data_IF_100516130644
#
_entry.id   IF_100516130644
#
_cell.length_a   1.000
_cell.length_b   1.000
_cell.length_c   1.000
_cell.angle_alpha   90.00
_cell.angle_beta   90.00
_cell.angle_gamma   90.00
#
_symmetry.space_group_name_H-M   'P 1'
#
loop_
_entity.id
_entity.type
_entity.pdbx_description
1 polymer ?
#
# COMPACT_ATOMS: atom_id res chain seq x y z
N UNK A 1 22.98 -1.14 14.63
CA UNK A 1 22.73 -2.12 14.40
C UNK A 1 20.90 -2.30 13.99
N UNK A 2 20.96 -1.79 12.69
CA UNK A 2 19.28 -1.84 12.21
C UNK A 2 18.17 -1.13 12.79
N UNK A 3 18.02 0.35 12.05
CA UNK A 3 17.18 1.25 12.59
C UNK A 3 15.99 0.94 11.38
N UNK A 4 15.15 0.06 11.34
CA UNK A 4 13.57 0.57 11.12
C UNK A 4 12.77 -0.49 11.23
N UNK A 5 12.55 -0.93 12.80
CA UNK A 5 11.32 -1.54 12.90
C UNK A 5 10.32 -0.81 12.55
N UNK A 6 9.52 -0.67 11.44
CA UNK A 6 8.27 -0.04 11.67
C UNK A 6 7.28 -0.87 12.55
N UNK A 7 6.18 0.09 13.37
CA UNK A 7 5.60 -0.41 14.00
C UNK A 7 4.19 -0.77 13.32
N UNK A 8 3.34 -1.68 13.31
CA UNK A 8 2.21 -2.09 12.31
C UNK A 8 0.51 -2.45 13.23
N UNK A 9 -0.09 -1.67 12.86
CA UNK A 9 -1.44 -1.97 12.77
C UNK A 9 -2.06 -3.29 12.12
N UNK A 10 -1.57 -4.46 12.86
CA UNK A 10 -2.32 -5.71 11.62
C UNK A 10 -4.01 -5.41 12.10
N UNK A 11 -4.82 -5.98 10.89
CA UNK A 11 -6.32 -5.99 10.98
C UNK A 11 -6.53 -7.36 10.41
N UNK A 12 -7.45 -8.43 11.36
CA UNK A 12 -7.51 -9.50 10.10
C UNK A 12 -9.41 -9.04 9.15
N UNK A 13 -8.25 -9.28 8.04
CA UNK A 13 -10.02 -9.09 7.16
C UNK A 13 -9.80 -10.37 6.45
N UNK A 14 -11.34 -11.33 6.17
CA UNK A 14 -11.70 -12.49 5.36
C UNK A 14 -10.72 -13.42 5.76
N UNK A 15 -10.07 -13.93 6.81
CA UNK A 15 -8.65 -14.45 7.26
C UNK A 15 -7.48 -13.88 6.62
N UNK A 16 -7.44 -12.93 6.54
CA UNK A 16 -6.22 -12.19 5.62
C UNK A 16 -5.74 -10.79 6.29
N UNK A 17 -4.36 -10.96 7.05
CA UNK A 17 -3.72 -9.60 7.97
C UNK A 17 -3.66 -8.51 7.40
N UNK A 18 -3.73 -7.72 7.24
CA UNK A 18 -4.14 -6.27 6.50
C UNK A 18 -3.44 -5.40 7.55
N UNK A 19 -1.80 -5.29 7.28
CA UNK A 19 -0.92 -4.51 8.05
C UNK A 19 -1.12 -2.62 7.52
N UNK A 20 -1.10 -1.95 8.55
CA UNK A 20 -0.84 -0.87 8.45
C UNK A 20 -0.01 0.05 9.17
N UNK A 21 1.51 0.69 8.90
CA UNK A 21 2.42 1.03 9.17
C UNK A 21 1.89 2.76 10.20
N UNK A 22 2.09 2.42 11.82
CA UNK A 22 1.72 3.57 12.37
C UNK A 22 2.13 4.85 12.18
N UNK A 23 3.55 4.84 11.47
CA UNK A 23 4.03 6.31 11.34
C UNK A 23 3.28 7.02 10.23
N UNK A 24 3.08 6.49 9.35
CA UNK A 24 2.91 7.13 8.17
C UNK A 24 1.57 6.72 7.17
N UNK A 25 0.36 5.69 8.26
CA UNK A 25 -0.65 5.14 7.65
C UNK A 25 -0.19 4.39 6.31
N UNK A 26 0.47 4.21 5.90
CA UNK A 26 0.62 3.45 4.85
C UNK A 26 -0.14 1.94 4.66
N UNK A 27 -1.02 1.16 3.87
CA UNK A 27 -1.22 0.12 4.11
C UNK A 27 -1.07 -1.01 3.24
N UNK A 28 -0.86 -2.10 3.74
CA UNK A 28 -0.16 -3.24 2.75
C UNK A 28 -1.54 -3.21 1.80
N UNK A 29 -1.63 -2.97 0.66
CA UNK A 29 -2.49 -3.03 -0.42
C UNK A 29 -2.80 -4.43 -1.46
N UNK A 30 -1.42 -5.30 -0.91
CA UNK A 30 -1.51 -6.25 -1.47
C UNK A 30 -2.71 -7.16 -0.44
N UNK A 31 -2.38 -7.45 0.15
CA UNK A 31 -3.48 -8.05 1.61
C UNK A 31 -4.57 -7.51 1.78
N UNK A 32 -4.78 -5.70 1.46
CA UNK A 32 -6.39 -5.93 0.93
C UNK A 32 -7.11 -6.23 -0.16
N UNK A 33 -6.10 -5.76 -1.37
CA UNK A 33 -6.94 -6.96 -2.74
C UNK A 33 -6.91 -8.59 -2.59
N UNK A 34 -6.03 -9.00 -1.82
CA UNK A 34 -6.10 -10.18 -1.86
C UNK A 34 -7.58 -10.72 -0.56
N UNK A 35 -7.80 -9.95 0.43
CA UNK A 35 -8.64 -10.47 1.45
C UNK A 35 -10.19 -10.12 0.66
N UNK A 36 -10.13 -9.23 -0.38
CA UNK A 36 -11.12 -8.96 -1.59
C UNK A 36 -11.32 -9.83 -2.85
N UNK A 37 -10.17 -11.05 -2.63
CA UNK A 37 -10.30 -11.35 -3.63
C UNK A 37 -9.76 -11.18 -5.37
N UNK A 38 -8.82 -10.62 -5.20
CA UNK A 38 -8.24 -9.05 -6.27
C UNK A 38 -6.81 -9.40 -5.93
N UNK A 39 -6.60 -8.81 -7.05
CA UNK A 39 -4.92 -8.14 -7.15
C UNK A 39 -4.37 -7.39 -7.35
N UNK A 40 -3.75 -6.85 -6.25
CA UNK A 40 -3.26 -4.97 -6.29
C UNK A 40 -2.80 -4.58 -7.75
N UNK A 41 -1.63 -5.73 -8.88
CA UNK A 41 -1.45 -5.53 -10.01
C UNK A 41 -2.98 -5.27 -11.05
N UNK A 42 -4.39 -5.77 -10.64
CA UNK A 42 -5.25 -5.42 -11.38
C UNK A 42 -5.99 -3.99 -11.17
N UNK A 43 -5.84 -3.59 -10.03
CA UNK A 43 -6.02 -1.95 -9.79
C UNK A 43 -5.34 -1.10 -10.05
N UNK A 44 -3.98 -1.26 -9.65
CA UNK A 44 -3.04 -0.35 -10.88
C UNK A 44 -2.82 -0.43 -12.14
N UNK A 45 -3.44 -1.06 -12.91
CA UNK A 45 -3.42 -1.26 -14.32
C UNK A 45 -4.63 -0.54 -14.76
N UNK A 46 -5.25 -0.21 -13.97
CA UNK A 46 -6.76 0.59 -14.47
C UNK A 46 -6.46 1.99 -14.94
N UNK A 47 -6.92 2.69 -15.96
CA UNK A 47 -6.44 3.99 -16.76
C UNK A 47 -6.83 5.32 -15.45
N UNK A 48 -8.08 4.36 -14.83
CA UNK A 48 -8.78 5.62 -13.99
C UNK A 48 -7.97 5.27 -12.37
N UNK A 49 -7.66 4.41 -12.32
CA UNK A 49 -6.52 4.53 -11.05
C UNK A 49 -5.01 5.27 -11.43
N UNK A 50 -4.57 5.29 -12.75
CA UNK A 50 -3.51 6.15 -13.11
C UNK A 50 -3.74 7.42 -13.04
N UNK A 51 -4.87 7.93 -13.49
CA UNK A 51 -5.27 9.58 -13.41
C UNK A 51 -5.27 9.84 -12.22
N UNK A 52 -6.44 8.74 -11.68
CA UNK A 52 -6.18 9.27 -9.85
C UNK A 52 -4.82 9.27 -9.39
N UNK A 53 -3.82 8.77 -9.40
CA UNK A 53 -2.45 8.81 -8.83
C UNK A 53 -1.93 9.92 -9.49
N UNK A 54 -2.18 10.54 -10.90
CA UNK A 54 -1.18 11.70 -11.38
C UNK A 54 -2.00 12.89 -10.57
N UNK A 55 -3.32 12.96 -10.75
CA UNK A 55 -3.83 14.02 -9.70
C UNK A 55 -3.67 14.02 -8.72
N UNK A 56 -3.60 13.06 -7.84
CA UNK A 56 -3.08 13.41 -6.10
C UNK A 56 -1.52 13.23 -6.27
N UNK A 57 -0.70 12.54 -6.78
CA UNK A 57 0.62 13.67 -7.31
C UNK A 57 0.79 14.77 -7.17
N UNK A 58 0.02 15.35 -8.31
CA UNK A 58 -0.08 16.90 -7.98
C UNK A 58 -0.65 17.75 -7.33
N UNK A 59 -1.67 17.51 -6.30
CA UNK A 59 -2.54 17.90 -5.34
C UNK A 59 -1.79 17.52 -4.01
N UNK A 60 -0.68 16.50 -3.77
CA UNK A 60 0.17 16.13 -2.70
C UNK A 60 1.62 16.89 -2.51
N UNK A 61 2.15 16.85 -3.69
CA UNK A 61 3.33 17.13 -3.94
C UNK A 61 4.38 15.94 -3.96
N UNK A 62 3.61 14.96 -3.85
CA UNK A 62 4.68 13.27 -3.85
C UNK A 62 4.34 12.60 -4.67
N UNK A 63 5.92 11.80 -5.49
CA UNK A 63 5.42 11.05 -6.50
C UNK A 63 5.42 9.73 -6.17
N UNK A 64 4.37 9.40 -7.46
CA UNK A 64 3.80 8.06 -7.39
C UNK A 64 4.58 6.89 -7.23
N UNK A 65 5.62 6.96 -7.04
CA UNK A 65 6.48 6.03 -6.80
C UNK A 65 6.51 6.08 -4.96
N UNK A 66 6.63 7.31 -4.45
CA UNK A 66 6.34 7.36 -3.28
C UNK A 66 4.79 6.98 -2.36
N UNK A 67 3.86 7.31 -3.41
CA UNK A 67 2.20 6.89 -2.82
C UNK A 67 1.95 5.49 -3.24
N UNK A 68 2.94 5.12 -4.24
CA UNK A 68 2.51 3.58 -4.27
C UNK A 68 4.14 3.08 -3.98
N UNK A 69 4.59 2.24 -3.01
CA UNK A 69 5.63 1.46 -2.66
C UNK A 69 5.88 0.07 -2.91
N UNK A 70 6.61 -0.59 -4.02
CA UNK A 70 6.74 -1.98 -4.04
C UNK A 70 8.00 -2.27 -2.85
N UNK A 71 7.76 -3.42 -2.11
CA UNK A 71 8.86 -3.53 -1.27
C UNK A 71 8.94 -5.30 -2.14
N UNK A 72 10.19 -5.82 -2.16
CA UNK A 72 10.37 -7.07 -2.71
C UNK A 72 12.12 -7.42 -2.19
N UNK A 73 11.68 -8.52 -1.75
CA UNK A 73 13.10 -8.90 -0.95
C UNK A 73 13.47 -8.33 0.48
N UNK A 74 14.67 -9.10 1.50
CA UNK A 74 14.54 -8.50 2.40
C UNK A 74 13.69 -9.11 3.74
N UNK A 75 13.05 -7.72 4.31
CA UNK A 75 11.87 -8.39 5.96
C UNK A 75 10.84 -8.96 4.90
N UNK A 76 10.47 -10.36 5.46
CA UNK A 76 9.46 -11.11 5.48
C UNK A 76 7.87 -10.30 5.11
N UNK A 77 8.05 -9.81 6.72
CA UNK A 77 6.86 -9.05 7.09
C UNK A 77 6.35 -7.74 5.98
N UNK A 78 7.35 -7.15 5.53
CA UNK A 78 7.88 -5.72 4.45
C UNK A 78 6.93 -6.23 3.23
N UNK A 79 7.18 -7.27 2.73
CA UNK A 79 6.29 -7.59 1.49
C UNK A 79 5.29 -7.12 0.95
N UNK A 80 5.47 -6.94 0.00
CA UNK A 80 3.86 -6.20 -0.86
C UNK A 80 3.85 -4.76 -1.30
N UNK A 81 2.88 -4.44 -1.79
CA UNK A 81 2.86 -3.17 -2.36
C UNK A 81 2.28 -2.41 -0.92
N UNK A 82 3.05 -1.54 -0.52
CA UNK A 82 2.14 -0.49 0.18
C UNK A 82 1.79 0.91 -0.28
N UNK A 83 0.56 1.46 0.19
CA UNK A 83 0.21 2.55 -0.51
C UNK A 83 -0.32 3.37 0.43
N UNK A 84 -0.26 5.03 0.34
CA UNK A 84 -0.89 5.75 0.75
C UNK A 84 -2.00 5.84 1.01
N UNK A 85 -2.38 6.52 2.70
CA UNK A 85 -3.18 6.65 3.10
C UNK A 85 -4.52 6.76 2.13
N UNK A 86 -4.65 7.87 1.40
CA UNK A 86 -5.08 9.07 0.40
C UNK A 86 -5.62 7.72 -0.84
N UNK A 87 -4.61 6.64 -1.04
CA UNK A 87 -4.85 5.60 -1.90
C UNK A 87 -5.68 4.26 -1.70
N UNK A 88 -5.81 4.20 -0.39
CA UNK A 88 -6.02 2.72 -0.09
C UNK A 88 -7.83 3.17 0.38
N UNK A 89 -8.40 4.55 0.03
CA UNK A 89 -9.80 4.89 0.42
C UNK A 89 -10.26 4.52 -0.56
N UNK A 90 -9.96 4.44 -1.95
CA UNK A 90 -10.52 5.10 -3.13
C UNK A 90 -11.35 3.65 -3.40
#
# INVERSE_FOLDING_TARGET
MNKQGYEYLAREVNQIEIDQRINDGYVNATALCKASGKLIADYLRLDSTKEFLTELESDVGNPISELVQVVKGGNPQLQGTWVHPYVAIT
#
